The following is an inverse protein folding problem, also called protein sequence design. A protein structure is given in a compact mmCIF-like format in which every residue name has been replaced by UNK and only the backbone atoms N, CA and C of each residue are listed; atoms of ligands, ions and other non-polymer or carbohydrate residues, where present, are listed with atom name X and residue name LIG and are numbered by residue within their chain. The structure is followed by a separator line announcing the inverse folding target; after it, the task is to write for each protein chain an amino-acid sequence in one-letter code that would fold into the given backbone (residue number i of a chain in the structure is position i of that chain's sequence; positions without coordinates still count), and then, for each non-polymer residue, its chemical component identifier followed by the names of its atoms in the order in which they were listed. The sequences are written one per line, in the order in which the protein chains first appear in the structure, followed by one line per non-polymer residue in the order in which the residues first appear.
data_IF_442294933835
#
_entry.id   IF_442294933835
#
_cell.length_a   1.000
_cell.length_b   1.000
_cell.length_c   1.000
_cell.angle_alpha   90.00
_cell.angle_beta   90.00
_cell.angle_gamma   90.00
#
_symmetry.space_group_name_H-M   'P 1'
#
loop_
_entity.id
_entity.type
_entity.pdbx_description
1 polymer ?
#
# COMPACT_ATOMS: atom_id res chain seq x y z
N UNK A 1 9.09 12.28 -11.18
CA UNK A 1 10.39 11.81 -11.03
C UNK A 1 9.86 10.30 -10.94
N UNK A 2 10.29 9.41 -11.62
CA UNK A 2 9.95 8.29 -11.26
C UNK A 2 11.14 7.52 -10.65
N UNK A 3 10.67 7.40 -9.31
CA UNK A 3 11.88 7.07 -8.49
C UNK A 3 12.27 5.03 -8.89
N UNK A 4 13.51 4.78 -9.94
CA UNK A 4 13.36 3.70 -9.52
C UNK A 4 13.58 2.77 -8.27
N UNK A 5 13.27 1.52 -7.86
CA UNK A 5 13.52 0.72 -7.17
C UNK A 5 15.01 0.31 -7.29
N UNK A 6 16.20 -0.34 -6.69
CA UNK A 6 17.06 -0.85 -7.67
C UNK A 6 16.86 -1.85 -8.36
N UNK A 7 17.47 -2.05 -9.97
CA UNK A 7 16.78 -3.01 -10.68
C UNK A 7 16.73 -4.19 -10.39
N UNK A 8 17.82 -4.76 -9.52
CA UNK A 8 17.75 -5.88 -8.60
C UNK A 8 16.65 -6.14 -7.75
N UNK A 9 16.27 -5.15 -7.12
CA UNK A 9 15.56 -5.22 -6.25
C UNK A 9 13.68 -5.34 -6.67
N UNK A 10 14.02 -4.24 -7.70
CA UNK A 10 12.09 -4.62 -8.83
C UNK A 10 11.72 -5.96 -9.00
N UNK A 11 13.18 -6.52 -9.79
CA UNK A 11 13.15 -8.21 -10.60
C UNK A 11 12.72 -8.87 -9.74
N UNK A 12 13.22 -8.62 -8.21
CA UNK A 12 13.57 -10.07 -7.26
C UNK A 12 11.67 -9.59 -6.89
N UNK A 13 10.99 -8.50 -6.22
CA UNK A 13 10.02 -8.27 -5.87
C UNK A 13 8.86 -8.89 -6.76
N UNK A 14 9.47 -8.29 -8.02
CA UNK A 14 8.61 -9.15 -9.63
C UNK A 14 8.43 -10.62 -9.32
N UNK A 15 9.85 -11.33 -9.26
CA UNK A 15 9.97 -12.81 -9.60
C UNK A 15 9.00 -13.34 -8.19
N UNK A 16 9.20 -12.66 -7.32
CA UNK A 16 8.39 -13.29 -5.88
C UNK A 16 6.90 -13.18 -6.11
N UNK A 17 6.32 -12.25 -5.96
CA UNK A 17 4.55 -12.20 -7.06
C UNK A 17 4.31 -12.62 -7.80
N UNK A 18 5.18 -12.59 -9.01
CA UNK A 18 4.74 -13.76 -10.11
C UNK A 18 4.62 -15.64 -9.76
N UNK A 19 5.26 -15.74 -8.90
CA UNK A 19 5.74 -17.28 -8.09
C UNK A 19 4.55 -17.37 -7.04
N UNK A 20 4.31 -16.55 -5.90
CA UNK A 20 4.07 -16.66 -4.96
C UNK A 20 1.98 -15.90 -5.08
N UNK A 21 2.13 -14.99 -5.47
CA UNK A 21 1.03 -14.47 -5.45
C UNK A 21 -0.43 -14.42 -6.59
N UNK A 22 0.35 -14.10 -8.15
CA UNK A 22 -0.58 -14.38 -8.98
C UNK A 22 -0.74 -15.60 -9.00
N UNK A 23 -1.98 -15.68 -9.70
CA UNK A 23 -3.12 -16.79 -10.14
C UNK A 23 -3.28 -16.91 -11.64
N UNK A 24 -2.98 -17.79 -12.59
CA UNK A 24 -4.01 -17.52 -13.89
C UNK A 24 -4.75 -18.52 -13.60
N UNK A 25 -6.45 -18.14 -14.47
CA UNK A 25 -7.39 -18.98 -14.53
C UNK A 25 -8.59 -17.78 -14.60
N UNK A 26 -9.82 -18.53 -14.50
CA UNK A 26 -11.00 -17.93 -14.76
C UNK A 26 -11.80 -17.22 -13.41
N UNK A 27 -11.59 -15.89 -13.14
CA UNK A 27 -12.07 -15.75 -11.82
C UNK A 27 -13.21 -14.55 -11.83
N UNK A 28 -14.24 -14.59 -11.14
CA UNK A 28 -14.90 -13.87 -11.22
C UNK A 28 -15.01 -12.82 -9.92
N UNK A 29 -14.44 -11.28 -10.14
CA UNK A 29 -13.89 -10.69 -9.52
C UNK A 29 -15.61 -9.98 -8.27
N UNK A 30 -15.49 -9.22 -7.38
CA UNK A 30 -16.58 -8.29 -6.49
C UNK A 30 -17.01 -7.84 -7.33
N UNK A 31 -17.45 -7.46 -8.64
CA UNK A 31 -17.97 -6.05 -9.32
C UNK A 31 -18.47 -7.16 -10.53
N UNK A 32 -18.30 -8.85 -10.41
CA UNK A 32 -19.48 -9.52 -11.63
C UNK A 32 -18.65 -10.07 -12.80
N UNK A 33 -17.40 -8.64 -13.27
CA UNK A 33 -16.28 -9.09 -14.22
C UNK A 33 -15.74 -10.42 -13.99
N UNK A 34 -15.30 -10.62 -14.84
CA UNK A 34 -14.61 -12.03 -14.98
C UNK A 34 -12.74 -11.13 -15.41
N UNK A 35 -11.87 -12.00 -15.10
CA UNK A 35 -10.71 -11.83 -15.42
C UNK A 35 -9.87 -13.06 -15.68
N UNK A 36 -8.76 -13.22 -16.08
CA UNK A 36 -7.86 -13.74 -16.75
C UNK A 36 -7.06 -14.23 -15.38
N UNK A 37 -6.73 -13.41 -14.42
CA UNK A 37 -5.93 -13.44 -13.50
C UNK A 37 -6.62 -13.09 -12.29
N UNK A 38 -6.22 -13.29 -10.83
CA UNK A 38 -6.00 -12.85 -9.66
C UNK A 38 -4.93 -12.87 -8.80
N UNK A 39 -4.45 -11.49 -7.90
CA UNK A 39 -3.37 -11.67 -7.23
C UNK A 39 -3.68 -11.36 -5.56
N UNK A 40 -3.04 -12.44 -4.66
CA UNK A 40 -3.44 -12.13 -3.61
C UNK A 40 -1.81 -11.97 -2.96
N UNK A 41 -1.44 -10.46 -2.65
CA UNK A 41 -0.16 -10.08 -2.41
C UNK A 41 0.09 -10.05 -1.19
N UNK A 42 -0.89 -10.88 -0.23
CA UNK A 42 -0.61 -11.36 0.78
C UNK A 42 0.23 -12.39 1.46
N UNK A 43 0.59 -12.95 -0.24
CA UNK A 43 1.10 -14.36 -0.28
C UNK A 43 2.69 -14.15 -0.62
N UNK A 44 2.80 -12.49 -0.57
CA UNK A 44 4.13 -12.26 -0.70
C UNK A 44 4.38 -10.94 0.09
N UNK A 45 3.69 -10.33 0.25
CA UNK A 45 4.21 -9.16 1.55
C UNK A 45 4.34 -9.37 3.29
N UNK A 46 3.31 -11.07 2.91
CA UNK A 46 3.72 -11.33 4.61
C UNK A 46 4.77 -13.03 4.40
N UNK A 47 5.65 -12.56 3.59
CA UNK A 47 6.74 -14.10 3.49
C UNK A 47 7.81 -13.30 4.42
N UNK A 48 8.69 -13.55 4.63
CA UNK A 48 9.99 -13.30 5.31
C UNK A 48 10.75 -13.07 4.24
N UNK A 49 10.94 -14.02 2.69
CA UNK A 49 12.11 -13.44 1.92
C UNK A 49 11.66 -12.18 1.46
N UNK A 50 10.38 -11.78 1.43
CA UNK A 50 10.05 -10.74 0.37
C UNK A 50 9.57 -9.63 0.75
N UNK A 51 9.07 -9.49 2.52
CA UNK A 51 9.13 -8.55 3.40
C UNK A 51 10.39 -7.12 3.31
N UNK A 52 11.63 -7.70 2.99
CA UNK A 52 12.07 -6.81 3.18
C UNK A 52 12.06 -6.11 1.71
N UNK A 53 12.20 -6.74 0.46
CA UNK A 53 11.72 -6.20 -0.88
C UNK A 53 11.12 -5.20 -0.33
N UNK A 54 9.69 -5.76 -0.28
CA UNK A 54 7.98 -4.43 -0.41
C UNK A 54 8.93 -3.33 0.71
N UNK A 55 9.55 -3.48 1.74
CA UNK A 55 9.84 -2.60 2.66
C UNK A 55 10.79 -1.40 1.84
N UNK A 56 12.18 -2.04 1.45
CA UNK A 56 13.26 -1.28 0.23
C UNK A 56 12.29 -0.40 -0.41
N UNK A 57 11.41 -1.06 -1.12
CA UNK A 57 10.33 -0.38 -1.95
C UNK A 57 9.42 0.88 -1.45
N UNK A 58 8.77 0.20 -0.56
CA UNK A 58 7.94 1.57 0.11
C UNK A 58 8.70 2.25 0.61
N UNK A 59 9.82 2.15 1.44
CA UNK A 59 11.38 3.20 1.85
C UNK A 59 11.74 3.96 0.53
N UNK A 60 12.39 3.64 -0.60
CA UNK A 60 12.62 4.55 -1.73
C UNK A 60 11.48 5.88 -2.34
N UNK A 61 10.24 5.36 -1.92
CA UNK A 61 9.40 6.79 -1.79
C UNK A 61 8.61 7.53 -1.46
N UNK A 62 9.32 6.88 0.13
CA UNK A 62 8.40 7.88 1.01
C UNK A 62 9.22 9.05 1.67
N UNK A 63 8.75 10.03 1.44
CA UNK A 63 9.22 11.29 2.07
C UNK A 63 10.03 11.61 2.75
N UNK A 64 11.41 11.64 2.77
CA UNK A 64 12.23 12.09 4.36
C UNK A 64 11.19 12.50 5.43
N UNK A 65 10.46 13.38 5.49
CA UNK A 65 9.87 14.17 6.55
C UNK A 65 8.56 13.40 6.94
N UNK A 66 8.35 12.24 6.12
CA UNK A 66 7.10 11.81 6.61
C UNK A 66 7.53 11.01 8.27
N UNK A 67 6.30 11.47 9.09
CA UNK A 67 6.51 10.63 10.48
C UNK A 67 6.07 9.43 10.64
N UNK A 68 4.63 8.91 9.77
CA UNK A 68 4.07 7.80 10.07
C UNK A 68 3.93 7.10 8.47
N UNK A 69 3.51 5.53 8.94
CA UNK A 69 3.06 5.13 7.93
C UNK A 69 1.89 4.19 7.98
N UNK A 70 0.17 4.17 7.02
CA UNK A 70 -0.33 3.39 7.58
C UNK A 70 -1.02 3.17 6.61
N UNK A 71 -2.57 2.39 6.87
CA UNK A 71 -3.52 2.51 5.69
C UNK A 71 -4.58 1.75 6.36
N UNK A 72 -5.70 1.20 5.15
CA UNK A 72 -6.76 0.40 6.04
C UNK A 72 -6.64 -1.25 5.99
N UNK A 73 -6.84 -1.69 7.19
CA UNK A 73 -6.83 -2.73 7.66
C UNK A 73 -7.70 -3.79 6.74
N UNK A 74 -6.89 -4.85 6.21
CA UNK A 74 -6.06 -5.64 6.52
C UNK A 74 -5.13 -5.76 5.64
N UNK A 75 -4.80 -4.78 4.43
CA UNK A 75 -4.22 -4.91 3.25
C UNK A 75 -2.72 -4.25 3.34
N UNK A 76 -3.24 -3.41 3.89
CA UNK A 76 -2.14 -1.85 4.58
C UNK A 76 -0.81 -2.66 5.61
N UNK A 77 -1.96 -3.75 6.47
CA UNK A 77 -1.25 -3.57 7.95
C UNK A 77 0.61 -4.23 7.85
N UNK A 78 0.51 -5.91 6.67
CA UNK A 78 2.00 -5.88 6.92
C UNK A 78 3.10 -5.16 6.02
N UNK A 79 2.39 -4.10 4.91
CA UNK A 79 3.57 -3.60 4.26
C UNK A 79 3.54 -2.39 5.12
N UNK A 80 2.95 -1.41 6.22
CA UNK A 80 3.09 -0.90 6.44
C UNK A 80 3.85 -1.34 8.03
N UNK A 81 3.62 -2.44 8.50
CA UNK A 81 4.77 -2.24 9.82
C UNK A 81 5.91 -3.10 9.50
N UNK A 82 5.99 -3.55 8.77
CA UNK A 82 7.44 -3.77 8.28
C UNK A 82 8.23 -3.25 7.34
N UNK A 83 7.47 -1.82 6.60
CA UNK A 83 8.52 -1.17 6.14
C UNK A 83 8.82 -0.09 7.59
N UNK A 84 7.84 0.29 8.61
CA UNK A 84 8.44 0.77 9.23
C UNK A 84 9.39 -0.08 10.82
N UNK A 85 9.46 -1.35 10.52
CA UNK A 85 10.55 -2.35 11.10
C UNK A 85 11.84 -1.73 11.08
N UNK A 86 11.59 -2.17 9.20
CA UNK A 86 13.03 -2.06 8.69
C UNK A 86 13.50 -0.70 8.50
N UNK A 87 12.57 0.63 8.44
CA UNK A 87 13.06 1.99 8.51
C UNK A 87 13.78 2.47 10.20
N UNK A 88 13.33 1.48 11.10
CA UNK A 88 14.09 1.61 12.57
C UNK A 88 15.08 1.03 12.54
N UNK A 89 15.43 -0.10 11.77
CA UNK A 89 16.91 -0.98 11.51
C UNK A 89 17.81 -0.08 11.32
N UNK A 90 16.99 1.03 10.81
CA UNK A 90 18.32 1.68 9.69
C UNK A 90 18.25 3.18 10.22
N UNK A 91 17.96 3.37 11.64
CA UNK A 91 18.25 4.89 11.95
C UNK A 91 17.21 5.84 11.79
N UNK A 92 15.70 5.42 11.20
CA UNK A 92 14.87 6.34 10.64
C UNK A 92 13.56 5.98 11.28
N UNK A 93 13.39 7.09 12.09
CA UNK A 93 11.81 7.09 12.99
C UNK A 93 10.61 6.76 11.96
N UNK A 94 10.08 6.09 11.99
CA UNK A 94 8.99 6.18 11.07
C UNK A 94 7.58 5.26 12.19
N UNK A 95 6.74 6.07 12.60
CA UNK A 95 5.61 5.17 13.03
C UNK A 95 4.58 4.19 12.29
N UNK A 96 4.17 3.36 12.77
CA UNK A 96 3.09 2.79 12.06
C UNK A 96 1.58 2.77 12.93
N UNK A 97 0.67 2.40 11.89
CA UNK A 97 -0.58 2.35 12.39
C UNK A 97 -1.58 1.37 11.11
N UNK A 98 -2.45 1.57 11.75
CA UNK A 98 -3.89 0.38 10.57
C UNK A 98 -5.21 1.66 10.86
N UNK A 99 -5.43 1.85 10.31
CA UNK A 99 -7.12 2.23 9.96
C UNK A 99 -8.27 0.98 9.75
N UNK A 100 -8.94 1.39 11.15
CA UNK A 100 -10.01 0.12 10.69
C UNK A 100 -10.79 0.75 10.05
N UNK A 101 -11.88 -0.48 9.49
CA UNK A 101 -12.82 -0.38 8.56
C UNK A 101 -14.40 -0.19 8.91
N UNK A 102 -14.51 0.10 10.61
CA UNK A 102 -14.99 0.85 11.37
C UNK A 102 -14.78 1.47 12.55
N UNK A 103 -15.22 2.20 12.98
CA UNK A 103 -14.71 2.85 14.54
C UNK A 103 -14.83 1.77 15.88
N UNK A 104 -13.98 1.68 16.20
CA UNK A 104 -14.18 1.26 17.92
C UNK A 104 -15.11 1.96 18.51
N UNK A 105 -15.99 1.34 19.34
CA UNK A 105 -17.06 2.10 20.01
C UNK A 105 -16.90 2.00 21.55
N UNK A 106 -15.73 1.27 21.94
CA UNK A 106 -15.06 1.20 23.43
C UNK A 106 -13.81 1.27 23.38
N UNK A 107 -12.91 1.92 24.45
CA UNK A 107 -12.06 2.10 24.85
C UNK A 107 -11.68 3.66 24.34
N UNK A 108 -10.23 3.98 23.57
CA UNK A 108 -9.68 4.96 22.72
C UNK A 108 -10.80 5.12 21.87
N UNK A 109 -11.65 4.64 21.66
CA UNK A 109 -11.90 5.07 20.40
C UNK A 109 -12.01 5.17 18.90
N UNK A 110 -12.71 5.26 17.64
CA UNK A 110 -11.90 5.50 16.31
C UNK A 110 -11.78 4.50 15.56
N UNK A 111 -11.22 4.95 14.29
CA UNK A 111 -10.51 4.18 13.48
C UNK A 111 -9.07 4.03 13.38
N UNK A 112 -8.05 5.09 13.96
CA UNK A 112 -7.23 4.83 14.15
C UNK A 112 -6.66 3.45 14.98
N UNK A 113 -5.42 3.05 15.03
CA UNK A 113 -4.75 2.40 15.97
C UNK A 113 -3.44 1.80 15.39
N UNK A 114 -2.57 2.50 16.82
CA UNK A 114 -1.20 2.43 16.52
C UNK A 114 -0.79 3.77 17.13
N UNK A 115 -0.01 3.79 16.71
CA UNK A 115 1.11 5.14 16.43
C UNK A 115 0.85 6.01 15.62
N UNK A 116 -0.08 7.05 15.75
CA UNK A 116 -0.39 8.84 15.01
C UNK A 116 -1.01 9.27 15.81
N UNK A 117 -0.22 11.01 15.49
CA UNK A 117 -0.22 11.62 16.43
C UNK A 117 -1.25 12.97 15.16
N UNK A 118 -1.91 13.86 15.87
CA UNK A 118 -2.43 15.22 14.99
C UNK A 118 -1.22 15.69 14.69
N UNK A 119 -1.38 16.03 13.11
CA UNK A 119 -0.22 17.20 13.07
C UNK A 119 0.91 16.15 11.76
N UNK A 120 0.93 14.85 12.41
CA UNK A 120 2.04 13.98 11.69
C UNK A 120 1.81 13.84 10.33
N UNK A 121 2.89 13.97 9.22
CA UNK A 121 2.80 13.32 7.72
C UNK A 121 2.96 12.48 7.53
N UNK A 122 1.60 11.86 6.70
CA UNK A 122 1.63 10.43 6.62
C UNK A 122 1.86 9.69 4.87
N UNK A 123 2.34 8.38 5.30
CA UNK A 123 1.68 7.91 3.82
C UNK A 123 1.41 6.84 4.07
N UNK A 124 0.30 6.81 3.35
CA UNK A 124 -1.03 5.89 2.99
C UNK A 124 -0.52 4.95 1.97
N UNK A 125 -0.63 3.26 2.60
CA UNK A 125 -0.05 2.09 1.76
C UNK A 125 -1.17 1.51 2.00
N UNK A 126 -1.04 0.57 0.41
CA UNK A 126 -1.97 -0.90 0.45
C UNK A 126 -0.87 -1.90 -0.21
N UNK A 127 -1.69 -3.21 0.36
CA UNK A 127 -0.51 -3.97 -0.67
C UNK A 127 -0.85 -4.32 -2.12
N UNK A 128 -2.22 -4.00 -2.37
CA UNK A 128 -3.07 -4.04 -4.06
C UNK A 128 -4.12 -3.30 -4.10
N UNK A 129 -4.08 -2.43 -5.52
CA UNK A 129 -5.30 -1.22 -5.69
C UNK A 129 -5.93 -1.89 -7.06
N UNK A 130 -6.73 -1.11 -7.18
CA UNK A 130 -7.73 -1.55 -8.56
C UNK A 130 -8.03 0.11 -8.58
N UNK A 131 -8.95 0.50 -7.56
CA UNK A 131 -9.53 1.36 -8.23
C UNK A 131 -8.81 2.89 -7.20
N UNK A 132 -8.13 2.27 -5.25
CA UNK A 132 -7.84 3.52 -5.06
C UNK A 132 -8.67 3.74 -3.80
N UNK A 133 -10.09 3.38 -3.91
CA UNK A 133 -10.50 3.65 -3.02
C UNK A 133 -10.40 3.12 -1.24
N UNK A 134 -9.88 2.22 -0.81
CA UNK A 134 -9.45 1.83 0.31
C UNK A 134 -8.07 3.08 0.63
N UNK A 135 -7.46 3.50 -0.32
CA UNK A 135 -6.21 4.41 -0.06
C UNK A 135 -6.52 5.47 0.34
N UNK A 136 -7.48 5.95 -0.78
CA UNK A 136 -8.53 7.16 -0.14
C UNK A 136 -9.33 7.20 0.98
N UNK A 137 -10.22 5.81 1.73
CA UNK A 137 -10.54 5.61 2.68
C UNK A 137 -9.94 5.93 3.74
N UNK A 138 -9.08 5.47 4.06
CA UNK A 138 -7.68 5.69 5.05
C UNK A 138 -7.29 6.99 4.79
N UNK A 139 -6.65 7.61 3.94
CA UNK A 139 -6.17 9.08 3.47
C UNK A 139 -7.66 9.95 4.45
N UNK A 140 -8.92 9.57 4.22
CA UNK A 140 -9.62 10.30 5.26
C UNK A 140 -9.78 10.70 6.80
N UNK A 141 -9.73 9.36 6.80
CA UNK A 141 -9.91 8.79 8.30
C UNK A 141 -8.79 9.42 9.07
N UNK A 142 -7.30 9.50 8.35
CA UNK A 142 -6.55 9.98 9.02
C UNK A 142 -7.00 11.59 8.81
N UNK A 143 -7.12 12.22 7.70
CA UNK A 143 -7.50 13.85 7.82
C UNK A 143 -8.00 13.68 9.15
N UNK A 144 -9.63 13.31 9.47
CA UNK A 144 -10.35 13.36 10.48
C UNK A 144 -9.62 13.22 11.52
N UNK A 145 -9.09 12.61 12.31
CA UNK A 145 -8.14 11.96 12.91
C UNK A 145 -6.87 13.55 12.93
N UNK A 146 -6.95 14.02 12.16
CA UNK A 146 -5.94 15.83 12.63
C UNK A 146 -4.49 15.81 12.10
N UNK A 147 -4.02 14.32 11.34
CA UNK A 147 -2.92 13.81 10.53
C UNK A 147 -2.99 14.31 9.44
N UNK A 148 -1.95 14.50 8.67
CA UNK A 148 -1.50 15.20 7.16
C UNK A 148 -1.22 13.90 6.08
N UNK A 149 -1.97 13.31 5.18
CA UNK A 149 -1.87 12.28 4.08
C UNK A 149 -0.71 13.17 3.18
N UNK A 150 0.23 12.80 3.23
CA UNK A 150 1.44 13.14 2.04
C UNK A 150 1.74 12.66 0.48
N UNK A 151 1.41 10.82 0.46
CA UNK A 151 1.56 10.28 -0.15
C UNK A 151 0.45 9.32 -0.38
N UNK A 152 0.53 8.35 -1.10
CA UNK A 152 -0.66 7.20 -1.44
C UNK A 152 0.37 6.11 -2.27
N UNK A 153 0.98 4.94 -1.52
CA UNK A 153 1.28 3.82 -2.42
C UNK A 153 1.05 2.41 -2.42
N UNK A 154 1.04 1.85 -3.21
CA UNK A 154 0.82 0.68 -3.33
C UNK A 154 1.91 -0.15 -3.79
N UNK A 155 1.62 -1.63 -3.18
CA UNK A 155 3.19 -2.90 -3.89
C UNK A 155 2.22 -3.04 -5.39
N UNK A 156 1.53 -3.22 -5.97
CA UNK A 156 0.67 -3.90 -6.73
C UNK A 156 -0.64 -2.58 -7.28
N UNK A 157 -0.51 -1.88 -8.56
CA UNK A 157 -1.45 -1.31 -8.87
C UNK A 157 -2.03 -2.45 -9.97
N UNK A 158 -3.25 -2.92 -9.62
CA UNK A 158 -3.77 -3.24 -10.43
C UNK A 158 -4.52 -2.91 -11.85
N UNK A 159 -5.44 -1.57 -11.19
CA UNK A 159 -6.23 -1.39 -11.97
C UNK A 159 -5.97 0.12 -13.01
N UNK A 160 -4.65 0.58 -13.06
CA UNK A 160 -4.65 2.01 -13.50
C UNK A 160 -5.14 3.32 -12.87
N UNK A 161 -5.85 2.86 -12.19
CA UNK A 161 -6.86 4.15 -12.35
C UNK A 161 -6.75 5.44 -11.03
N UNK A 162 -5.84 4.80 -10.00
CA UNK A 162 -5.99 4.78 -8.85
C UNK A 162 -5.11 6.23 -9.10
N UNK A 163 -3.93 6.75 -9.82
CA UNK A 163 -3.40 8.23 -9.88
C UNK A 163 -4.35 9.06 -10.11
N UNK A 164 -4.57 8.98 -11.00
CA UNK A 164 -6.40 9.89 -11.44
C UNK A 164 -7.50 10.00 -10.01
N UNK A 165 -7.75 9.23 -9.50
CA UNK A 165 -8.29 9.31 -8.16
C UNK A 165 -7.51 10.19 -7.30
N UNK A 166 -6.25 9.45 -6.76
CA UNK A 166 -5.40 10.51 -6.33
C UNK A 166 -5.08 12.37 -6.64
N UNK A 167 -5.00 12.15 -7.92
CA UNK A 167 -5.02 13.42 -8.62
C UNK A 167 -5.94 14.40 -7.76
N UNK A 168 -7.50 13.75 -8.29
CA UNK A 168 -8.20 14.41 -7.68
C UNK A 168 -8.51 14.62 -6.11
N UNK A 169 -7.85 14.28 -5.25
CA UNK A 169 -7.50 14.58 -3.86
C UNK A 169 -6.68 15.40 -3.49
N UNK A 170 -5.66 15.57 -4.71
CA UNK A 170 -4.62 16.20 -4.39
C UNK A 170 -3.14 15.65 -3.84
N UNK A 171 -3.24 14.06 -3.91
CA UNK A 171 -2.26 13.64 -3.03
C UNK A 171 -1.68 12.51 -4.57
N UNK A 172 -0.21 12.88 -4.03
CA UNK A 172 0.54 12.06 -5.25
C UNK A 172 -0.13 10.32 -5.29
N UNK A 173 0.68 9.48 -6.03
CA UNK A 173 -0.02 8.06 -5.72
C UNK A 173 1.53 7.40 -6.63
N UNK A 174 1.98 6.89 -5.72
CA UNK A 174 3.15 5.35 -6.76
C UNK A 174 2.80 3.98 -6.46
N UNK A 175 3.10 3.68 -7.42
CA UNK A 175 3.13 2.04 -7.28
C UNK A 175 4.32 1.35 -7.62
N UNK A 176 5.08 0.10 -6.53
CA UNK A 176 6.38 -0.40 -6.69
C UNK A 176 6.25 -1.20 -8.41
N UNK A 177 4.70 -1.88 -8.15
CA UNK A 177 4.71 -2.56 -9.67
C UNK A 177 3.44 -2.78 -10.05
N UNK A 178 3.00 -2.52 -11.36
CA UNK A 178 1.47 -2.57 -12.23
C UNK A 178 0.99 -3.82 -12.86
N UNK A 179 0.12 -3.86 -12.96
CA UNK A 179 0.13 -5.06 -13.98
C UNK A 179 0.53 -5.16 -14.99
N UNK A 180 0.88 -4.41 -16.01
CA UNK A 180 1.89 -4.41 -17.04
C UNK A 180 3.11 -4.96 -16.41
N UNK A 181 3.84 -4.42 -15.35
CA UNK A 181 5.09 -5.16 -15.09
C UNK A 181 4.50 -6.56 -14.72
N UNK A 182 3.50 -7.14 -14.28
CA UNK A 182 3.27 -8.28 -13.98
C UNK A 182 3.05 -9.50 -15.57
N UNK A 183 2.75 -8.70 -16.56
CA UNK A 183 2.68 -9.38 -17.72
C UNK A 183 1.61 -9.56 -18.29
N UNK A 184 0.43 -8.37 -17.68
CA UNK A 184 -1.22 -8.53 -17.76
C UNK A 184 -1.95 -7.21 -18.21
N UNK A 185 -3.02 -6.86 -18.58
CA UNK A 185 -3.21 -5.46 -18.56
C UNK A 185 -4.03 -4.91 -17.50
N UNK A 186 -4.41 -3.97 -17.05
CA UNK A 186 -4.88 -3.24 -16.49
C UNK A 186 -5.81 -3.85 -16.48
N UNK A 187 -7.08 -4.05 -15.17
CA UNK A 187 -8.04 -4.29 -14.87
C UNK A 187 -9.34 -3.35 -14.23
N UNK A 188 -8.73 -1.93 -14.24
CA UNK A 188 -9.46 -0.52 -13.44
C UNK A 188 -10.25 0.06 -13.88
N UNK A 189 -10.97 -0.43 -15.25
CA UNK A 189 -12.29 0.29 -15.61
C UNK A 189 -13.80 0.00 -15.41
#
# INVERSE_FOLDING_TARGET
MTTHLPATAFEGLRAHLLEHSVKRGDFTLKSGRTSSWFIDSKQTVCRPEAMVLVADGILSVVPDDADAIGGLTMGADPVAFVTAGVAATRGRALKAFSVRKEAKVHGAGGRIAGALDPGDKVVITEDTVTRGTSLLEAAHAVREFGAVPVLLVAVVDRGGTCAAMAEAEGLPFRALLTAPDLGFDYEGA
#
